data_IF_552003234808
#
_entry.id   IF_552003234808
#
_cell.length_a   1.000
_cell.length_b   1.000
_cell.length_c   1.000
_cell.angle_alpha   90.00
_cell.angle_beta   90.00
_cell.angle_gamma   90.00
#
_symmetry.space_group_name_H-M   'P 1'
#
loop_
_entity.id
_entity.type
_entity.pdbx_description
1 polymer ?
#
# COMPACT_ATOMS: atom_id res chain seq x y z
N UNK A 1 -13.46 -4.16 10.89
CA UNK A 1 -12.20 -4.23 10.02
C UNK A 1 -12.14 -5.83 9.62
N UNK A 2 -12.77 -5.90 8.28
CA UNK A 2 -12.31 -7.71 7.76
C UNK A 2 -11.74 -7.71 6.49
N UNK A 3 -11.40 -6.19 5.88
CA UNK A 3 -10.79 -6.60 4.33
C UNK A 3 -9.57 -7.20 4.26
N UNK A 4 -8.55 -7.61 4.84
CA UNK A 4 -7.86 -8.53 4.85
C UNK A 4 -8.20 -9.94 4.59
N UNK A 5 -9.20 -10.26 5.67
CA UNK A 5 -9.71 -11.07 5.57
C UNK A 5 -10.22 -12.23 4.48
N UNK A 6 -11.30 -10.87 4.02
CA UNK A 6 -12.52 -11.30 3.10
C UNK A 6 -12.02 -11.15 1.55
N UNK A 7 -10.77 -10.15 1.10
CA UNK A 7 -10.61 -9.56 0.04
C UNK A 7 -9.28 -10.15 -0.90
N UNK A 8 -8.69 -11.32 -0.46
CA UNK A 8 -7.30 -11.89 -0.96
C UNK A 8 -8.46 -12.22 -2.42
N UNK A 9 -7.24 -12.24 -3.45
CA UNK A 9 -7.73 -12.42 -4.67
C UNK A 9 -6.40 -13.34 -5.05
N UNK A 10 -6.85 -14.22 -5.95
CA UNK A 10 -5.82 -15.31 -7.23
C UNK A 10 -4.90 -14.02 -7.91
N UNK A 11 -3.43 -14.69 -8.21
CA UNK A 11 -2.86 -13.26 -8.74
C UNK A 11 -3.20 -13.15 -10.24
N UNK A 12 -3.59 -12.26 -11.16
CA UNK A 12 -3.99 -12.21 -12.12
C UNK A 12 -5.15 -11.29 -12.28
N UNK A 13 -6.33 -11.25 -11.00
CA UNK A 13 -7.43 -10.69 -11.31
C UNK A 13 -7.94 -9.39 -10.88
N UNK A 14 -8.54 -8.93 -12.35
CA UNK A 14 -8.24 -7.29 -12.21
C UNK A 14 -8.59 -6.50 -10.89
N UNK A 15 -9.47 -7.29 -10.33
CA UNK A 15 -10.14 -7.04 -9.03
C UNK A 15 -9.16 -6.78 -7.51
N UNK A 16 -8.05 -7.57 -7.58
CA UNK A 16 -7.10 -7.82 -7.11
C UNK A 16 -6.13 -6.62 -6.48
N UNK A 17 -6.68 -6.04 -4.81
CA UNK A 17 -5.79 -4.94 -3.83
C UNK A 17 -4.55 -5.13 -3.89
N UNK A 18 -4.01 -4.30 -3.64
CA UNK A 18 -2.81 -3.66 -3.52
C UNK A 18 -2.39 -3.25 -1.72
N UNK A 19 -1.72 -3.79 -1.68
CA UNK A 19 -0.79 -2.85 -0.33
C UNK A 19 0.55 -2.39 -0.70
N UNK A 20 0.28 -1.06 -0.03
CA UNK A 20 1.74 -0.69 -0.35
C UNK A 20 3.06 -0.66 0.96
N UNK A 21 4.19 -0.55 0.94
CA UNK A 21 5.16 -0.90 1.54
C UNK A 21 6.54 0.25 1.55
N UNK A 22 7.16 0.43 2.51
CA UNK A 22 8.21 1.42 2.58
C UNK A 22 9.10 0.97 2.95
N UNK A 23 10.98 1.04 2.69
CA UNK A 23 11.52 -0.06 3.93
C UNK A 23 13.12 0.52 3.03
N UNK A 24 14.23 0.98 3.87
CA UNK A 24 15.23 1.09 3.75
C UNK A 24 15.99 -0.52 3.10
N UNK A 25 15.38 -1.53 3.92
CA UNK A 25 15.81 -2.76 3.74
C UNK A 25 14.88 -3.92 2.62
N UNK A 26 15.82 -3.99 1.75
CA UNK A 26 15.22 -4.62 0.13
C UNK A 26 15.15 -6.38 0.45
N UNK A 27 16.06 -6.87 1.11
CA UNK A 27 15.57 -8.06 1.93
C UNK A 27 14.32 -7.81 2.59
N UNK A 28 13.68 -7.04 3.62
CA UNK A 28 12.94 -7.10 3.95
C UNK A 28 11.93 -6.89 3.04
N UNK A 29 11.76 -5.76 2.19
CA UNK A 29 10.88 -5.48 0.89
C UNK A 29 10.37 -6.69 0.35
N UNK A 30 11.23 -7.90 0.12
CA UNK A 30 11.27 -8.39 -0.55
C UNK A 30 9.98 -10.07 -0.26
N UNK A 31 10.93 -9.67 1.17
CA UNK A 31 9.72 -11.09 2.07
C UNK A 31 8.37 -9.94 2.46
N UNK A 32 8.10 -9.24 3.00
CA UNK A 32 6.60 -8.55 2.39
C UNK A 32 5.93 -8.65 1.80
N UNK A 33 6.54 -8.39 0.31
CA UNK A 33 6.02 -8.45 -0.79
C UNK A 33 5.48 -9.66 -1.40
N UNK A 34 6.13 -10.77 -0.88
CA UNK A 34 6.16 -12.55 -1.04
C UNK A 34 5.11 -12.71 -0.08
N UNK A 35 4.47 -12.04 1.02
CA UNK A 35 3.92 -12.59 2.08
C UNK A 35 2.59 -12.06 1.26
N UNK A 36 2.49 -10.66 1.06
CA UNK A 36 1.13 -9.56 0.07
C UNK A 36 0.87 -10.69 -0.64
N UNK A 37 1.54 -11.15 -1.49
CA UNK A 37 1.11 -11.84 -2.79
C UNK A 37 0.46 -13.21 -2.34
N UNK A 38 1.50 -14.22 -1.16
CA UNK A 38 0.48 -15.58 -0.95
C UNK A 38 -0.76 -14.92 -0.33
N UNK A 39 -1.52 -13.83 0.67
CA UNK A 39 -2.93 -13.52 1.29
C UNK A 39 -3.46 -12.99 0.17
N UNK A 40 -2.97 -13.22 -1.39
CA UNK A 40 -3.96 -12.76 -2.44
C UNK A 40 -3.85 -11.19 -2.72
N UNK A 41 -2.81 -10.64 -2.35
CA UNK A 41 -2.96 -8.86 -2.03
C UNK A 41 -1.41 -8.64 -3.67
N UNK A 42 -1.63 -7.08 -4.18
CA UNK A 42 -0.79 -6.79 -5.10
C UNK A 42 0.12 -5.83 -3.76
N UNK A 43 1.37 -5.97 -4.56
CA UNK A 43 2.21 -4.52 -3.60
C UNK A 43 2.35 -3.82 -4.51
N UNK A 44 2.61 -2.28 -3.80
CA UNK A 44 3.51 -1.41 -4.38
C UNK A 44 4.64 -0.93 -3.44
N UNK A 45 5.68 -0.69 -3.85
CA UNK A 45 6.72 0.11 -3.03
C UNK A 45 7.30 1.42 -3.48
N UNK A 46 6.89 1.67 -2.18
CA UNK A 46 6.45 3.52 -1.63
C UNK A 46 7.90 4.32 -1.96
N UNK A 47 9.34 3.26 -2.09
CA UNK A 47 10.42 3.70 -2.04
C UNK A 47 11.03 3.45 -0.32
N UNK A 48 11.87 4.53 -0.09
CA UNK A 48 12.86 4.31 1.38
C UNK A 48 12.37 4.35 2.49
N UNK A 49 12.28 3.93 3.21
CA UNK A 49 11.27 4.38 4.96
C UNK A 49 10.52 5.49 5.23
N UNK A 50 11.38 6.92 4.55
CA UNK A 50 11.04 8.09 4.38
C UNK A 50 9.88 8.34 3.53
N UNK A 51 9.43 7.95 2.77
CA UNK A 51 8.14 7.85 1.70
C UNK A 51 6.74 7.23 2.42
N UNK A 52 6.97 6.25 4.14
CA UNK A 52 5.70 5.78 4.83
C UNK A 52 4.84 6.97 5.04
N UNK A 53 4.98 7.92 5.01
CA UNK A 53 3.67 9.13 5.34
C UNK A 53 3.13 9.15 4.61
N UNK A 54 3.44 8.82 3.03
CA UNK A 54 2.23 8.45 2.01
C UNK A 54 0.65 7.36 2.23
N UNK A 55 1.25 6.57 2.74
CA UNK A 55 -0.02 5.83 3.59
C UNK A 55 -0.25 5.62 4.87
N UNK A 56 0.21 6.63 5.78
CA UNK A 56 -0.23 6.60 6.99
C UNK A 56 -1.53 7.35 7.45
N UNK A 57 -1.93 7.64 8.83
CA UNK A 57 -3.18 8.09 8.82
C UNK A 57 -3.22 9.68 8.43
N UNK A 58 -4.73 10.04 7.74
CA UNK A 58 -4.85 11.25 7.51
C UNK A 58 -4.60 11.71 6.09
N UNK A 59 -4.02 10.64 5.36
CA UNK A 59 -3.69 10.37 3.71
C UNK A 59 -4.77 9.46 2.94
N UNK A 60 -5.23 9.82 1.31
CA UNK A 60 -5.78 9.72 0.95
C UNK A 60 -5.85 8.03 0.50
N UNK A 61 -4.38 7.22 1.13
CA UNK A 61 -4.54 5.86 0.84
C UNK A 61 -4.85 5.13 2.13
N UNK A 62 -4.94 5.69 3.17
CA UNK A 62 -5.29 5.08 4.66
C UNK A 62 -6.56 4.28 4.86
N UNK A 63 -6.90 3.05 5.02
CA UNK A 63 -7.68 1.87 5.06
C UNK A 63 -8.49 2.36 4.25
N UNK A 64 -8.02 2.17 2.62
CA UNK A 64 -8.89 2.01 1.66
C UNK A 64 -8.72 1.57 0.67
N UNK A 65 -9.36 0.08 0.40
CA UNK A 65 -8.89 -0.90 -0.81
C UNK A 65 -9.00 -0.39 -1.91
N UNK A 66 -7.76 -0.55 -2.43
CA UNK A 66 -7.16 0.27 -3.59
C UNK A 66 -6.75 -1.18 -4.34
N UNK A 67 -6.98 -1.46 -5.97
CA UNK A 67 -5.98 -1.82 -7.36
C UNK A 67 -4.39 -1.16 -7.01
N UNK A 68 -3.68 -2.08 -7.55
CA UNK A 68 -2.70 -1.66 -7.74
C UNK A 68 -2.30 -0.32 -8.68
N UNK A 69 -3.07 0.11 -10.01
CA UNK A 69 -2.91 1.17 -10.81
C UNK A 69 -3.55 2.10 -9.92
N UNK A 70 -4.40 2.20 -9.14
CA UNK A 70 -5.15 3.68 -8.28
C UNK A 70 -4.29 3.57 -7.18
N UNK A 71 -3.34 2.77 -6.13
CA UNK A 71 -2.78 2.64 -5.31
C UNK A 71 -1.33 3.98 -5.93
N UNK A 72 -0.76 2.98 -6.71
CA UNK A 72 0.01 3.95 -7.30
C UNK A 72 -0.15 5.13 -7.83
N UNK A 73 -1.44 5.91 -8.22
CA UNK A 73 -1.67 6.61 -8.74
C UNK A 73 -1.64 7.77 -7.34
N UNK A 74 -2.44 7.39 -6.26
CA UNK A 74 -2.83 8.11 -4.86
C UNK A 74 -1.25 8.40 -4.38
N UNK A 75 -0.55 7.41 -4.42
CA UNK A 75 0.81 7.46 -3.71
C UNK A 75 1.92 8.83 -4.34
N UNK A 76 1.63 8.47 -6.11
CA UNK A 76 2.18 9.24 -6.36
C UNK A 76 1.84 10.83 -6.34
N UNK A 77 0.42 11.23 -5.84
CA UNK A 77 -0.41 12.46 -5.72
C UNK A 77 -0.30 12.96 -4.60
N UNK A 78 -0.26 12.00 -3.49
CA UNK A 78 -0.13 11.93 -2.00
C UNK A 78 0.92 13.13 -1.80
N UNK A 79 0.69 14.36 -1.22
CA UNK A 79 1.54 15.71 -1.05
C UNK A 79 1.73 15.76 0.44
N UNK A 80 2.68 15.64 1.14
CA UNK A 80 3.06 16.80 2.41
C UNK A 80 1.94 17.96 2.35
N UNK A 81 0.83 17.43 3.22
CA UNK A 81 0.05 18.93 3.75
C UNK A 81 0.77 19.36 5.19
N UNK A 82 1.48 20.34 5.29
CA UNK A 82 1.97 20.93 6.52
C UNK A 82 1.34 21.79 7.07
N UNK A 83 0.11 21.19 7.11
CA UNK A 83 -1.22 22.02 8.19
C UNK A 83 -2.02 20.97 8.25
N UNK A 84 -2.19 20.37 9.16
CA UNK A 84 -3.49 20.31 10.48
C UNK A 84 -3.21 20.92 11.34
N UNK A 85 -3.26 22.07 11.57
CA UNK A 85 -3.34 22.46 12.71
C UNK A 85 -5.20 22.07 13.31
N UNK A 86 -4.77 21.30 14.68
CA UNK A 86 -6.16 21.56 15.47
C UNK A 86 -6.76 22.47 15.80
#
# INVERSE_FOLDING_TARGET
MHDLENNGRPIGAPERYALPIAGDDEEGKAIATTLYNQFGFDTVDAGPLSEGWRFEHGTPAYCVPLTKIRLENILATTMHNAKLKA
#
